data_IF_996738641417
#
_entry.id   IF_996738641417
#
_cell.length_a   1.000
_cell.length_b   1.000
_cell.length_c   1.000
_cell.angle_alpha   90.00
_cell.angle_beta   90.00
_cell.angle_gamma   90.00
#
_symmetry.space_group_name_H-M   'P 1'
#
loop_
_entity.id
_entity.type
_entity.pdbx_description
1 polymer ?
#
# COMPACT_ATOMS: atom_id res chain seq x y z
N UNK A 1 15.82 -4.66 7.20
CA UNK A 1 14.76 -4.73 8.36
C UNK A 1 13.52 -4.32 7.27
N UNK A 2 12.81 -4.56 7.35
CA UNK A 2 11.41 -5.09 6.66
C UNK A 2 10.37 -3.25 6.80
N UNK A 3 10.26 -3.14 5.25
CA UNK A 3 9.58 -2.03 4.94
C UNK A 3 8.43 -2.07 4.24
N UNK A 4 7.11 -1.76 4.95
CA UNK A 4 6.15 -1.94 3.88
C UNK A 4 5.26 -0.48 3.17
N UNK A 5 5.11 -0.23 1.94
CA UNK A 5 4.69 0.84 1.69
C UNK A 5 3.13 0.90 1.12
N UNK A 6 2.24 1.17 1.73
CA UNK A 6 0.48 1.36 1.05
C UNK A 6 0.66 3.04 0.59
N UNK A 7 0.16 2.18 -0.89
CA UNK A 7 -0.55 3.71 -1.66
C UNK A 7 -1.21 3.13 -2.51
N UNK A 8 -2.99 4.00 -3.15
CA UNK A 8 -3.49 3.84 -4.00
C UNK A 8 -2.31 3.60 -5.46
N UNK A 9 -1.15 3.92 -5.45
CA UNK A 9 -0.87 4.25 -6.68
C UNK A 9 0.86 3.80 -6.53
N UNK A 10 1.42 3.36 -7.50
CA UNK A 10 2.75 3.01 -7.29
C UNK A 10 3.85 3.68 -8.47
N UNK A 11 4.84 4.24 -7.85
CA UNK A 11 5.49 4.47 -6.67
C UNK A 11 4.65 5.70 -6.35
N UNK A 12 4.21 6.21 -6.92
CA UNK A 12 3.75 7.47 -6.22
C UNK A 12 4.35 8.70 -5.42
N UNK A 13 4.15 9.17 -4.52
CA UNK A 13 4.72 10.08 -2.93
C UNK A 13 6.15 9.49 -3.18
N UNK A 14 5.96 8.25 -2.69
CA UNK A 14 6.92 7.11 -1.66
C UNK A 14 7.96 6.59 -2.97
N UNK A 15 8.14 6.86 -4.23
CA UNK A 15 9.13 6.99 -5.02
C UNK A 15 10.73 7.33 -4.75
N UNK A 16 11.12 8.36 -4.05
CA UNK A 16 12.30 8.36 -3.56
C UNK A 16 12.55 7.73 -2.17
N UNK A 17 11.53 7.58 -1.11
CA UNK A 17 11.87 6.72 -0.40
C UNK A 17 12.11 4.99 -0.04
N UNK A 18 11.22 4.69 -1.67
CA UNK A 18 11.12 3.24 -1.83
C UNK A 18 12.41 3.03 -3.02
N UNK A 19 13.47 3.70 -3.65
CA UNK A 19 14.03 4.03 -3.63
C UNK A 19 15.42 3.70 -3.04
N UNK A 20 15.59 4.65 -2.15
CA UNK A 20 16.67 4.76 -0.93
C UNK A 20 16.26 3.40 0.00
N UNK A 21 15.28 3.24 0.32
CA UNK A 21 15.31 1.97 1.27
C UNK A 21 15.66 0.31 0.00
N UNK A 22 15.21 0.57 -0.94
CA UNK A 22 15.25 -0.74 -1.73
C UNK A 22 16.64 -0.85 -2.45
N UNK A 23 17.80 0.58 -2.27
CA UNK A 23 19.45 0.27 -2.85
C UNK A 23 19.92 -0.63 -1.34
N UNK A 24 19.71 -0.81 -0.39
CA UNK A 24 19.88 -1.36 0.84
C UNK A 24 19.92 -2.94 1.01
N UNK A 25 21.12 -3.92 0.58
CA UNK A 25 20.63 -5.54 0.85
C UNK A 25 20.04 -6.02 2.07
N UNK A 26 20.26 -4.95 3.16
CA UNK A 26 19.88 -5.36 4.67
C UNK A 26 18.36 -5.09 4.58
N UNK A 27 17.50 -4.52 3.34
CA UNK A 27 16.00 -4.38 3.72
C UNK A 27 15.62 -5.07 2.35
N UNK A 28 14.43 -5.22 3.36
CA UNK A 28 13.35 -5.96 2.16
C UNK A 28 12.17 -5.17 2.07
N UNK A 29 12.14 -4.66 1.21
CA UNK A 29 10.86 -3.41 0.99
C UNK A 29 9.63 -4.67 0.43
N UNK A 30 8.34 -4.37 0.72
CA UNK A 30 7.29 -4.35 -0.60
C UNK A 30 6.79 -3.61 -1.04
N UNK A 31 5.82 -3.19 -1.60
CA UNK A 31 4.98 -1.98 -2.10
C UNK A 31 3.40 -2.50 -2.47
N UNK A 32 2.94 -2.12 -1.58
CA UNK A 32 1.45 -2.52 -1.84
C UNK A 32 0.74 -1.46 -2.49
N UNK A 33 0.44 -1.63 -3.52
CA UNK A 33 -0.95 -0.71 -4.59
C UNK A 33 -1.30 -1.10 -5.34
N UNK A 34 -2.77 -0.56 -5.66
CA UNK A 34 -4.31 -0.75 -6.30
C UNK A 34 -3.71 -0.88 -8.23
N UNK A 35 -3.00 0.42 -8.18
CA UNK A 35 -2.23 0.74 -9.57
C UNK A 35 -1.36 1.05 -9.67
N UNK A 36 -0.33 1.35 -10.73
CA UNK A 36 0.99 2.16 -11.21
C UNK A 36 1.38 2.27 -12.72
N UNK A 37 2.73 2.47 -12.31
CA UNK A 37 3.60 2.21 -13.66
C UNK A 37 4.16 1.24 -13.60
N UNK A 38 4.28 0.78 -14.68
CA UNK A 38 4.65 -0.05 -15.52
C UNK A 38 6.73 -0.22 -15.24
N UNK A 39 7.33 -0.02 -13.82
CA UNK A 39 8.44 0.38 -13.81
C UNK A 39 9.05 -0.52 -12.27
N UNK A 40 10.26 -1.09 -13.16
CA UNK A 40 10.43 -1.41 -11.34
C UNK A 40 11.41 -0.50 -10.62
N UNK A 41 11.65 -0.52 -9.45
CA UNK A 41 12.48 -0.07 -8.52
C UNK A 41 13.72 -0.74 -8.13
N UNK A 42 14.53 -1.15 -7.94
CA UNK A 42 15.43 -2.09 -7.63
C UNK A 42 15.35 -2.23 -6.14
N UNK A 43 15.54 -3.37 -5.66
CA UNK A 43 15.09 -3.94 -4.43
C UNK A 43 13.57 -3.94 -4.05
N UNK A 44 12.58 -3.17 -4.40
CA UNK A 44 11.31 -3.07 -4.19
C UNK A 44 10.61 -4.19 -4.81
N UNK A 45 9.83 -5.13 -4.23
CA UNK A 45 9.09 -6.24 -4.53
C UNK A 45 7.27 -5.17 -4.43
N UNK A 46 6.85 -5.37 -5.60
CA UNK A 46 5.50 -4.53 -6.04
C UNK A 46 4.45 -5.82 -5.47
N UNK A 47 3.15 -5.46 -4.79
CA UNK A 47 2.43 -6.58 -4.83
C UNK A 47 1.38 -5.57 -5.15
N UNK A 48 0.17 -6.16 -5.68
CA UNK A 48 -0.92 -5.60 -6.11
C UNK A 48 -1.75 -5.67 -5.18
N UNK A 49 -2.57 -4.48 -4.53
CA UNK A 49 -3.84 -4.40 -3.86
C UNK A 49 -5.41 -4.31 -4.40
N UNK A 50 -6.09 -4.98 -4.29
CA UNK A 50 -7.62 -4.84 -5.50
C UNK A 50 -8.21 -4.00 -4.49
N UNK A 51 -8.34 -2.73 -5.40
CA UNK A 51 -9.30 -1.70 -5.61
C UNK A 51 -10.55 -1.82 -4.38
N UNK A 52 -11.28 -1.27 -3.54
CA UNK A 52 -12.40 -1.17 -2.91
C UNK A 52 -13.82 -1.47 -3.68
N UNK A 53 -14.35 -2.02 -3.60
CA UNK A 53 -15.82 -2.18 -4.25
C UNK A 53 -16.25 -1.14 -4.32
N UNK A 54 -17.15 -0.79 -5.35
CA UNK A 54 -18.12 1.01 -5.44
C UNK A 54 -18.94 1.11 -4.62
N UNK A 55 -19.35 2.09 -3.93
CA UNK A 55 -19.93 2.04 -2.91
C UNK A 55 -21.16 3.33 -3.58
N UNK A 56 -22.42 3.05 -4.00
CA UNK A 56 -23.16 3.64 -4.70
C UNK A 56 -23.80 4.69 -3.64
N UNK A 57 -23.78 5.90 -3.72
CA UNK A 57 -24.55 7.18 -2.98
C UNK A 57 -24.87 8.48 -3.47
N UNK A 58 -25.99 8.92 -3.36
CA UNK A 58 -26.29 10.41 -3.85
C UNK A 58 -25.67 11.31 -2.94
N UNK A 59 -25.10 11.40 -2.12
CA UNK A 59 -24.63 12.02 -1.18
C UNK A 59 -22.54 11.55 -1.23
N UNK A 60 -22.14 12.79 -2.12
CA UNK A 60 -20.73 12.90 -2.13
C UNK A 60 -19.81 12.59 -1.31
N UNK A 61 -20.52 12.84 0.20
CA UNK A 61 -19.53 12.83 1.10
C UNK A 61 -19.64 11.38 1.92
N UNK A 62 -20.84 10.62 1.93
CA UNK A 62 -20.92 9.21 2.41
C UNK A 62 -20.52 8.70 1.50
N UNK A 63 -20.12 8.82 0.65
CA UNK A 63 -19.86 7.70 -0.67
C UNK A 63 -18.42 8.10 -0.25
N UNK A 64 -17.64 8.99 -0.42
CA UNK A 64 -15.55 9.21 0.19
C UNK A 64 -15.36 8.38 1.12
N UNK A 65 -16.49 8.61 2.54
CA UNK A 65 -16.56 8.05 3.98
C UNK A 65 -16.36 6.84 3.98
N UNK A 66 -17.19 5.95 3.07
CA UNK A 66 -17.42 4.63 2.66
C UNK A 66 -16.49 3.64 1.69
N UNK A 67 -16.09 5.09 0.41
CA UNK A 67 -14.41 4.37 0.18
C UNK A 67 -13.32 4.30 0.71
N UNK A 68 -13.21 5.62 1.75
CA UNK A 68 -12.13 5.27 2.56
C UNK A 68 -11.70 4.24 3.75
N UNK A 69 -13.13 3.86 3.86
CA UNK A 69 -13.32 2.73 5.15
C UNK A 69 -12.92 1.31 4.74
N UNK A 70 -13.47 1.26 3.21
CA UNK A 70 -13.48 0.27 2.64
C UNK A 70 -11.81 -0.19 2.07
N UNK A 71 -11.03 0.52 1.96
CA UNK A 71 -9.26 0.79 1.61
C UNK A 71 -8.92 0.60 2.96
N UNK A 72 -9.26 1.06 4.31
CA UNK A 72 -8.45 1.14 5.57
C UNK A 72 -8.64 -0.49 5.85
N UNK A 73 -10.00 -1.17 5.83
CA UNK A 73 -10.10 -2.46 6.17
C UNK A 73 -9.32 -3.70 4.85
N UNK A 74 -9.48 -2.99 3.59
CA UNK A 74 -8.51 -4.03 2.78
C UNK A 74 -7.45 -4.13 2.86
N UNK A 75 -6.17 -2.81 3.43
CA UNK A 75 -5.31 -2.55 3.67
C UNK A 75 -4.88 -3.45 5.02
N UNK A 76 -5.52 -3.34 5.72
CA UNK A 76 -5.37 -4.16 7.01
C UNK A 76 -5.71 -5.44 6.88
N UNK A 77 -6.10 -5.92 6.26
CA UNK A 77 -6.45 -7.47 5.72
C UNK A 77 -5.36 -8.00 4.98
N UNK A 78 -4.97 -6.97 4.36
CA UNK A 78 -3.46 -7.80 2.96
C UNK A 78 -2.32 -7.77 4.78
N UNK A 79 -1.80 -6.69 5.46
CA UNK A 79 -1.17 -6.77 6.47
C UNK A 79 -1.69 -7.87 7.60
N UNK A 80 -2.87 -8.61 7.69
CA UNK A 80 -2.74 -9.27 8.34
C UNK A 80 -2.23 -11.31 7.54
N UNK A 81 -2.19 -10.68 6.03
CA UNK A 81 -1.97 -11.87 5.60
C UNK A 81 -0.17 -11.64 4.98
N UNK A 82 0.22 -10.90 5.28
CA UNK A 82 1.31 -10.75 4.97
C UNK A 82 2.38 -11.54 6.63
N UNK A 83 1.60 -10.92 7.28
CA UNK A 83 2.30 -11.16 8.66
C UNK A 83 2.15 -12.72 9.14
N UNK A 84 0.79 -13.44 8.44
CA UNK A 84 0.73 -15.01 8.78
C UNK A 84 1.28 -15.65 7.58
N UNK A 85 2.36 -14.76 6.43
CA UNK A 85 3.15 -15.87 5.72
C UNK A 85 4.25 -15.26 6.27
N UNK A 86 4.63 -14.89 7.26
CA UNK A 86 6.03 -14.66 7.65
C UNK A 86 6.49 -13.13 7.36
N UNK A 87 5.58 -12.14 6.82
CA UNK A 87 6.22 -10.82 6.96
C UNK A 87 6.24 -9.45 7.64
N UNK A 88 6.54 -9.38 9.22
CA UNK A 88 6.17 -8.52 9.75
C UNK A 88 6.79 -7.26 9.90
N UNK A 89 6.15 -6.08 9.26
CA UNK A 89 7.03 -4.70 8.87
C UNK A 89 8.04 -4.59 10.12
N UNK A 90 9.03 -3.81 10.15
CA UNK A 90 9.46 -2.73 10.74
C UNK A 90 9.16 -1.10 11.11
N UNK A 91 8.84 -1.21 9.99
CA UNK A 91 8.33 0.36 9.17
C UNK A 91 7.00 0.16 8.12
N UNK A 92 5.88 0.98 8.54
CA UNK A 92 4.93 1.15 7.41
C UNK A 92 4.99 2.70 6.95
N UNK A 93 4.60 2.92 5.81
CA UNK A 93 4.46 3.83 5.02
C UNK A 93 3.55 3.97 4.55
N UNK A 94 2.57 4.83 4.96
CA UNK A 94 1.10 4.55 4.27
C UNK A 94 0.38 6.12 3.73
N UNK A 95 -0.05 6.08 2.71
CA UNK A 95 -0.81 7.20 2.55
C UNK A 95 -2.40 7.72 3.24
N UNK A 96 -2.77 9.03 3.77
CA UNK A 96 -3.51 8.99 4.18
C UNK A 96 -4.95 8.06 3.78
N UNK A 97 -5.26 8.10 2.29
CA UNK A 97 -5.85 7.41 1.48
C UNK A 97 -6.00 6.15 1.89
N UNK A 98 -5.62 5.17 2.36
CA UNK A 98 -5.14 4.33 2.70
C UNK A 98 -5.38 4.04 3.60
N UNK A 99 -6.51 4.61 4.70
CA UNK A 99 -6.72 4.82 5.89
C UNK A 99 -5.64 4.23 7.36
N UNK A 100 -4.70 5.25 6.69
CA UNK A 100 -3.42 5.62 7.40
C UNK A 100 -3.92 6.82 8.22
#
# INVERSE_FOLDING_TARGET
MRILFLNSVFPGRFRSLAQAFGASQNNTVLFLAETGQKIAIPGVRRLRLAPPAPYESDDPAEKEIVTRLRRGARAGNALLSLRRNGFAPDIICAAASMGG
#
